data_IF_082538711997
#
_entry.id   IF_082538711997
#
_cell.length_a   1.000
_cell.length_b   1.000
_cell.length_c   1.000
_cell.angle_alpha   90.00
_cell.angle_beta   90.00
_cell.angle_gamma   90.00
#
_symmetry.space_group_name_H-M   'P 1'
#
loop_
_entity.id
_entity.type
_entity.pdbx_description
1 polymer ?
#
# COMPACT_ATOMS: atom_id res chain seq x y z
N UNK A 1 -11.01 -16.89 -12.86
CA UNK A 1 -10.40 -16.86 -11.64
C UNK A 1 -10.47 -15.62 -11.20
N UNK A 2 -12.36 -15.91 -10.11
CA UNK A 2 -12.28 -14.29 -9.17
C UNK A 2 -11.46 -14.95 -7.68
N UNK A 3 -10.42 -14.54 -7.65
CA UNK A 3 -9.59 -14.33 -6.38
C UNK A 3 -10.54 -13.30 -5.66
N UNK A 4 -11.30 -14.24 -4.50
CA UNK A 4 -11.91 -13.55 -3.59
C UNK A 4 -10.89 -12.99 -2.60
N UNK A 5 -11.15 -11.48 -2.95
CA UNK A 5 -10.29 -11.06 -1.61
C UNK A 5 -10.71 -10.94 -0.42
N UNK A 6 -10.00 -11.86 0.15
CA UNK A 6 -10.22 -12.40 1.15
C UNK A 6 -10.45 -10.90 2.43
N UNK A 7 -11.39 -10.69 2.35
CA UNK A 7 -11.24 -9.42 3.54
C UNK A 7 -11.71 -9.71 4.97
N UNK A 8 -11.08 -10.14 5.86
CA UNK A 8 -11.13 -10.55 7.44
C UNK A 8 -11.80 -10.21 8.27
N UNK A 9 -12.76 -10.15 8.12
CA UNK A 9 -14.17 -8.92 9.02
C UNK A 9 -13.65 -9.32 10.70
N UNK A 10 -12.72 -8.38 10.94
CA UNK A 10 -12.57 -8.29 12.41
C UNK A 10 -14.19 -7.82 12.90
N UNK A 11 -14.37 -8.54 14.49
CA UNK A 11 -15.42 -8.33 15.34
C UNK A 11 -15.15 -6.91 15.98
N UNK A 12 -14.01 -6.22 16.10
CA UNK A 12 -13.76 -4.78 15.80
C UNK A 12 -14.48 -3.72 14.95
N UNK A 13 -14.54 -4.44 14.00
CA UNK A 13 -15.15 -3.24 12.72
C UNK A 13 -16.61 -3.84 12.02
N UNK A 14 -17.38 -4.62 13.13
CA UNK A 14 -18.80 -5.06 12.75
C UNK A 14 -19.60 -3.89 13.02
N UNK A 15 -19.90 -2.43 13.49
CA UNK A 15 -20.51 -1.77 13.58
C UNK A 15 -20.22 -0.56 12.36
N UNK A 16 -19.02 -0.52 11.88
CA UNK A 16 -18.61 0.52 10.64
C UNK A 16 -18.56 -0.15 9.15
N UNK A 17 -19.33 0.95 8.50
CA UNK A 17 -19.47 0.66 6.80
C UNK A 17 -18.51 1.26 6.46
N UNK A 18 -17.70 0.23 5.54
CA UNK A 18 -16.70 0.93 4.78
C UNK A 18 -17.28 1.04 3.42
N UNK A 19 -16.40 2.09 3.10
CA UNK A 19 -16.59 3.43 2.02
C UNK A 19 -15.69 2.65 0.69
N UNK A 20 -14.28 2.48 1.18
CA UNK A 20 -13.52 2.01 0.66
C UNK A 20 -12.37 2.57 0.18
N UNK A 21 -12.57 4.21 0.61
CA UNK A 21 -11.80 5.17 0.25
C UNK A 21 -10.46 4.94 0.57
N UNK A 22 -9.80 4.20 1.33
CA UNK A 22 -8.62 3.81 1.47
C UNK A 22 -8.00 3.04 0.58
N UNK A 23 -8.63 2.64 -0.19
CA UNK A 23 -8.17 1.82 -1.40
C UNK A 23 -7.27 2.83 -2.54
N UNK A 24 -8.06 4.16 -2.11
CA UNK A 24 -7.93 5.10 -3.11
C UNK A 24 -8.08 4.77 -4.70
N UNK A 25 -9.36 4.25 -4.96
CA UNK A 25 -9.73 3.87 -5.80
C UNK A 25 -9.35 2.57 -6.60
N UNK A 26 -8.86 2.06 -5.99
CA UNK A 26 -8.02 0.48 -5.96
C UNK A 26 -6.86 0.32 -6.40
N UNK A 27 -5.84 1.46 -6.37
CA UNK A 27 -4.55 1.78 -6.11
C UNK A 27 -3.99 0.87 -5.11
N UNK A 28 -4.69 0.91 -3.98
CA UNK A 28 -4.18 -0.04 -2.93
C UNK A 28 -4.88 -1.35 -2.33
N UNK A 29 -4.86 -2.55 -2.08
CA UNK A 29 -5.53 -3.73 -1.84
C UNK A 29 -6.53 -3.11 -0.28
N UNK A 30 -7.86 -3.20 -0.33
CA UNK A 30 -8.17 -3.09 0.44
C UNK A 30 -7.59 -3.39 2.19
N UNK A 31 -7.98 -2.65 3.17
CA UNK A 31 -7.13 -3.35 4.62
C UNK A 31 -8.13 -4.23 5.04
N UNK A 32 -7.95 -4.94 6.16
CA UNK A 32 -8.45 -5.75 6.80
C UNK A 32 -9.50 -4.89 8.04
N UNK A 33 -9.01 -4.04 8.75
CA UNK A 33 -9.65 -2.78 9.55
C UNK A 33 -10.30 -1.63 8.92
N UNK A 34 -11.39 -1.39 8.99
CA UNK A 34 -12.21 -0.37 8.60
C UNK A 34 -11.23 1.09 9.35
N UNK A 35 -11.44 2.00 8.05
CA UNK A 35 -10.81 3.32 8.77
C UNK A 35 -11.47 4.09 10.07
N UNK A 36 -12.33 3.71 10.19
CA UNK A 36 -13.20 4.25 11.76
C UNK A 36 -13.14 3.03 12.45
N UNK A 37 -12.35 1.96 12.25
CA UNK A 37 -11.75 1.05 13.88
C UNK A 37 -10.11 1.53 14.41
N UNK A 38 -10.62 1.40 15.57
CA UNK A 38 -9.12 1.49 16.65
C UNK A 38 -8.05 1.32 16.49
N UNK A 39 -7.84 -0.20 15.58
CA UNK A 39 -6.98 -1.32 15.25
C UNK A 39 -6.43 -0.62 13.92
N UNK A 40 -7.07 0.21 12.84
CA UNK A 40 -6.51 1.32 11.71
C UNK A 40 -5.31 1.96 11.69
N UNK A 41 -3.97 1.54 11.80
CA UNK A 41 -3.12 1.99 11.76
C UNK A 41 -2.44 2.70 10.66
N UNK A 42 -2.14 3.42 10.04
CA UNK A 42 -1.34 3.93 9.29
C UNK A 42 0.03 4.03 9.76
N UNK A 43 0.98 3.06 8.98
CA UNK A 43 1.85 3.65 8.90
C UNK A 43 2.87 4.49 7.63
N UNK A 44 4.03 4.59 7.71
CA UNK A 44 4.85 5.62 6.44
C UNK A 44 5.51 4.40 5.57
N UNK A 45 5.65 4.60 4.28
CA UNK A 45 6.03 3.49 3.31
C UNK A 45 6.57 4.39 2.12
N UNK A 46 7.43 4.04 1.68
CA UNK A 46 8.05 5.39 0.08
C UNK A 46 7.47 4.05 -0.81
N UNK A 47 7.00 5.27 -1.84
CA UNK A 47 6.64 4.66 -3.22
C UNK A 47 7.80 5.50 -3.74
N UNK A 48 8.22 4.53 -4.82
CA UNK A 48 9.29 4.73 -5.90
C UNK A 48 8.46 4.47 -7.13
N UNK A 49 8.26 5.60 -7.91
CA UNK A 49 7.56 5.71 -9.14
C UNK A 49 8.86 5.95 -10.29
N UNK A 50 8.90 4.77 -11.43
CA UNK A 50 10.01 5.10 -12.39
C UNK A 50 8.91 4.82 -13.94
N UNK A 51 8.60 5.39 -14.76
CA UNK A 51 8.28 5.03 -15.84
C UNK A 51 6.68 4.53 -15.82
N UNK A 52 5.73 4.77 -14.75
CA UNK A 52 4.48 4.62 -15.12
C UNK A 52 4.50 3.53 -14.28
N UNK A 53 5.73 2.73 -13.86
CA UNK A 53 5.48 1.96 -12.31
C UNK A 53 6.08 1.97 -11.41
N UNK A 54 5.43 1.43 -10.10
CA UNK A 54 5.40 1.99 -9.11
C UNK A 54 5.92 0.56 -8.17
N UNK A 55 6.99 0.69 -7.04
CA UNK A 55 7.50 0.12 -5.99
C UNK A 55 6.94 0.89 -4.80
N UNK A 56 6.91 -0.23 -3.83
CA UNK A 56 6.19 0.30 -2.23
C UNK A 56 7.30 -0.49 -1.50
N UNK A 57 7.95 0.14 -0.76
CA UNK A 57 8.96 -0.54 0.52
C UNK A 57 9.09 0.38 1.65
N UNK A 58 9.17 0.03 2.62
CA UNK A 58 9.86 0.84 3.79
C UNK A 58 10.55 1.96 3.97
N UNK A 59 10.34 3.03 4.37
CA UNK A 59 10.88 4.23 4.32
C UNK A 59 12.45 4.10 4.42
N UNK A 60 13.65 4.99 3.33
CA UNK A 60 14.49 4.80 3.53
C UNK A 60 14.93 4.11 2.37
N UNK A 61 14.45 2.95 2.14
CA UNK A 61 14.79 1.51 1.10
C UNK A 61 15.02 2.32 -0.37
N UNK A 62 14.70 3.09 -0.95
CA UNK A 62 15.11 3.50 -1.86
C UNK A 62 16.19 4.39 -2.31
N UNK A 63 17.20 5.13 -1.03
CA UNK A 63 18.08 5.87 -0.78
C UNK A 63 19.30 5.60 -1.94
N UNK A 64 19.17 4.70 -2.34
CA UNK A 64 20.29 4.12 -3.26
C UNK A 64 20.25 4.43 -4.46
N UNK A 65 18.62 4.00 -5.09
CA UNK A 65 18.21 4.91 -6.38
C UNK A 65 18.08 5.84 -6.92
N UNK A 66 18.03 7.00 -5.81
CA UNK A 66 17.87 7.92 -6.20
C UNK A 66 19.36 8.49 -6.31
N UNK A 67 20.48 8.05 -6.56
CA UNK A 67 21.79 8.23 -6.77
C UNK A 67 22.30 7.27 -7.80
N UNK A 68 21.46 6.26 -8.62
CA UNK A 68 21.90 5.44 -9.78
C UNK A 68 21.39 5.94 -10.60
N UNK A 69 22.34 6.38 -11.58
CA UNK A 69 21.44 6.73 -12.85
C UNK A 69 21.02 5.84 -13.78
N UNK A 70 20.53 4.54 -13.36
CA UNK A 70 19.38 3.50 -13.82
C UNK A 70 18.62 4.21 -13.58
N UNK A 71 18.14 4.54 -12.51
CA UNK A 71 16.70 4.96 -12.14
C UNK A 71 16.84 7.17 -12.34
N UNK A 72 17.53 7.11 -13.21
CA UNK A 72 17.31 8.66 -13.40
C UNK A 72 16.13 8.97 -14.31
N UNK A 73 15.28 9.68 -13.16
CA UNK A 73 13.78 10.61 -13.01
C UNK A 73 12.89 9.65 -12.38
N UNK A 74 12.83 8.87 -11.43
CA UNK A 74 12.94 8.01 -10.48
C UNK A 74 11.90 9.02 -9.48
N UNK A 75 10.87 9.24 -8.85
CA UNK A 75 10.08 10.31 -7.84
C UNK A 75 10.21 8.96 -6.69
N UNK A 76 10.57 9.41 -5.65
CA UNK A 76 9.84 8.87 -4.49
C UNK A 76 8.76 9.82 -3.66
N UNK A 77 7.78 9.78 -3.34
CA UNK A 77 6.99 9.81 -2.42
C UNK A 77 6.67 9.43 -1.35
N UNK A 78 6.36 9.58 -0.17
CA UNK A 78 5.68 8.68 0.94
C UNK A 78 4.19 9.00 0.97
N UNK A 79 3.88 7.53 1.38
CA UNK A 79 2.31 7.33 1.27
C UNK A 79 2.38 7.08 2.99
N UNK A 80 0.80 6.56 3.18
CA UNK A 80 0.40 5.94 4.35
C UNK A 80 -0.70 4.68 3.86
N UNK A 81 -0.40 3.27 4.40
CA UNK A 81 -1.06 2.38 4.26
C UNK A 81 -0.45 1.69 5.58
N UNK A 82 -1.40 0.77 5.62
CA UNK A 82 -1.98 -0.46 7.25
C UNK A 82 -0.77 -1.34 6.43
N UNK A 83 -0.40 -1.70 7.86
CA UNK A 83 0.82 -2.94 7.59
C UNK A 83 0.10 -3.53 6.87
N UNK A 84 -1.42 -4.35 6.72
CA UNK A 84 -2.35 -5.62 5.95
C UNK A 84 -2.13 -4.88 4.53
N UNK A 85 -2.25 -3.68 4.41
CA UNK A 85 -2.33 -3.16 3.25
C UNK A 85 -1.20 -3.71 2.18
N UNK A 86 -0.13 -3.26 2.70
CA UNK A 86 1.17 -3.25 2.55
C UNK A 86 1.69 -4.92 2.49
N UNK A 87 1.25 -5.94 3.23
CA UNK A 87 1.49 -6.94 3.10
C UNK A 87 0.82 -7.65 1.86
N UNK A 88 -0.51 -7.19 1.50
CA UNK A 88 -1.11 -7.58 0.25
C UNK A 88 -0.55 -7.05 -1.08
N UNK A 89 0.13 -6.25 -1.44
CA UNK A 89 1.03 -5.41 -2.24
C UNK A 89 1.23 -6.69 -3.01
N UNK A 90 0.79 -6.73 -4.57
CA UNK A 90 1.57 -7.62 -5.37
C UNK A 90 3.05 -7.70 -5.19
N UNK A 91 3.78 -8.09 -4.62
CA UNK A 91 5.17 -8.19 -4.47
C UNK A 91 5.63 -8.39 -6.00
N UNK A 92 6.64 -7.29 -6.36
CA UNK A 92 7.02 -6.65 -7.88
C UNK A 92 7.39 -7.88 -8.47
N UNK A 93 6.35 -8.90 -8.99
CA UNK A 93 7.14 -10.06 -10.26
C UNK A 93 7.73 -9.49 -11.21
N UNK A 94 8.80 -9.12 -11.07
CA UNK A 94 9.96 -9.40 -11.39
C UNK A 94 10.07 -7.75 -13.09
N UNK A 95 11.69 -7.32 -12.90
CA UNK A 95 12.25 -6.23 -13.87
C UNK A 95 12.27 -7.18 -15.44
#
# INVERSE_FOLDING_TARGET
MDEDFDVHFYPCCENYCRDWHETNGGEYPPSDHSPMCENFELKEYDRFDLNGTFVIDSVGAFTEFLTDPEYEGGIVTTIKLTEDQFEKLPEFEGF
#
